data_IF_190473838044
#
_entry.id   IF_190473838044
#
_cell.length_a   1.000
_cell.length_b   1.000
_cell.length_c   1.000
_cell.angle_alpha   90.00
_cell.angle_beta   90.00
_cell.angle_gamma   90.00
#
_symmetry.space_group_name_H-M   'P 1'
#
loop_
_entity.id
_entity.type
_entity.pdbx_description
1 polymer ?
#
# COMPACT_ATOMS: atom_id res chain seq x y z
N UNK A 1 7.89 12.54 32.44
CA UNK A 1 6.91 13.57 31.98
C UNK A 1 7.04 13.40 30.13
N UNK A 2 6.03 13.34 30.13
CA UNK A 2 5.29 13.07 28.58
C UNK A 2 5.78 14.03 27.68
N UNK A 3 6.72 13.89 26.87
CA UNK A 3 7.12 15.00 25.72
C UNK A 3 6.16 15.93 24.95
N UNK A 4 5.81 16.48 25.11
CA UNK A 4 4.51 17.55 24.32
C UNK A 4 5.26 18.00 23.20
N UNK A 5 4.66 17.62 21.86
CA UNK A 5 5.20 18.05 20.47
C UNK A 5 3.81 19.39 19.85
N UNK A 6 4.54 20.48 19.58
CA UNK A 6 3.67 21.29 18.65
C UNK A 6 3.18 20.90 17.32
N UNK A 7 2.51 21.59 16.69
CA UNK A 7 2.27 20.90 14.90
C UNK A 7 3.04 20.86 14.31
N UNK A 8 3.94 22.00 14.33
CA UNK A 8 5.20 21.80 13.29
C UNK A 8 6.04 20.69 13.49
N UNK A 9 6.03 20.37 14.78
CA UNK A 9 7.51 19.33 15.26
C UNK A 9 6.38 17.88 15.03
N UNK A 10 5.33 17.93 15.30
CA UNK A 10 4.72 16.35 15.38
C UNK A 10 4.92 16.46 12.89
N UNK A 11 4.88 17.10 12.80
CA UNK A 11 5.06 16.94 10.92
C UNK A 11 6.35 16.75 10.99
N UNK A 12 7.58 17.38 11.57
CA UNK A 12 8.64 16.82 11.41
C UNK A 12 9.16 15.88 11.70
N UNK A 13 8.36 14.99 12.54
CA UNK A 13 8.96 14.06 13.34
C UNK A 13 8.20 12.53 13.06
N UNK A 14 7.00 13.32 11.93
CA UNK A 14 5.85 12.39 11.54
C UNK A 14 5.51 11.41 12.58
N UNK A 15 4.37 12.45 13.59
CA UNK A 15 3.50 11.65 14.90
C UNK A 15 2.60 11.92 14.61
N UNK A 16 1.25 11.07 15.14
CA UNK A 16 -0.32 11.21 15.41
C UNK A 16 -0.91 11.90 14.27
N UNK A 17 -0.90 12.41 13.54
CA UNK A 17 -1.85 12.94 12.51
C UNK A 17 -1.02 12.71 11.16
N UNK A 18 0.53 12.66 11.10
CA UNK A 18 1.48 12.62 10.26
C UNK A 18 1.81 10.97 10.03
N UNK A 19 0.94 10.05 10.66
CA UNK A 19 1.38 8.75 10.41
C UNK A 19 0.46 8.40 9.88
N UNK A 20 0.98 7.59 8.49
CA UNK A 20 0.08 6.33 7.51
C UNK A 20 0.27 5.21 8.24
N UNK A 21 -1.00 4.69 8.80
CA UNK A 21 -1.52 2.98 8.78
C UNK A 21 -0.99 2.11 7.03
N UNK A 22 0.29 1.03 7.06
CA UNK A 22 0.04 0.65 6.09
C UNK A 22 0.81 -0.83 6.49
N UNK A 23 1.04 -1.78 5.32
CA UNK A 23 1.69 -2.93 5.52
C UNK A 23 2.31 -3.17 3.67
N UNK A 24 3.01 -3.93 3.92
CA UNK A 24 3.90 -4.57 2.73
C UNK A 24 3.16 -6.02 2.52
N UNK A 25 2.87 -5.84 0.85
CA UNK A 25 2.30 -7.25 0.53
C UNK A 25 3.18 -7.79 -0.41
N UNK A 26 3.12 -8.69 -0.34
CA UNK A 26 4.31 -9.54 -1.73
C UNK A 26 3.90 -11.18 -2.45
N UNK A 27 3.50 -11.00 -3.46
CA UNK A 27 2.90 -12.56 -4.05
C UNK A 27 3.57 -12.87 -5.42
N UNK A 28 3.63 -13.72 -5.65
CA UNK A 28 4.35 -14.57 -7.07
C UNK A 28 3.41 -15.33 -7.97
N UNK A 29 3.64 -15.31 -9.11
CA UNK A 29 2.85 -15.90 -10.07
C UNK A 29 3.65 -17.01 -10.30
N UNK A 30 3.11 -18.38 -10.59
CA UNK A 30 3.55 -19.48 -11.35
C UNK A 30 4.55 -19.34 -12.69
N UNK A 31 5.34 -19.73 -13.02
CA UNK A 31 6.62 -19.67 -14.06
C UNK A 31 5.76 -20.07 -14.91
N UNK A 32 5.78 -19.48 -16.30
CA UNK A 32 5.10 -19.29 -17.67
C UNK A 32 3.75 -18.81 -17.27
N UNK A 33 3.37 -17.81 -16.28
CA UNK A 33 2.18 -17.02 -16.08
C UNK A 33 1.94 -16.09 -17.67
N UNK A 34 0.51 -16.04 -18.41
CA UNK A 34 1.18 -15.07 -19.67
C UNK A 34 0.77 -13.62 -18.40
N UNK A 35 1.66 -12.75 -19.25
CA UNK A 35 1.42 -11.13 -18.80
C UNK A 35 0.03 -10.59 -19.05
N UNK A 36 -0.60 -11.13 -19.64
CA UNK A 36 -2.30 -10.63 -19.72
C UNK A 36 -3.43 -11.25 -18.44
N UNK A 37 -2.58 -11.80 -18.07
CA UNK A 37 -3.42 -13.03 -16.54
C UNK A 37 -2.54 -12.12 -15.57
N UNK A 38 -1.32 -11.86 -15.25
CA UNK A 38 -0.90 -11.05 -14.51
C UNK A 38 -1.50 -9.72 -14.45
N UNK A 39 -1.86 -9.09 -15.67
CA UNK A 39 -2.56 -7.98 -15.45
C UNK A 39 -3.72 -8.03 -14.93
N UNK A 40 -4.77 -8.96 -15.57
CA UNK A 40 -6.11 -9.39 -15.08
C UNK A 40 -6.25 -9.47 -13.90
N UNK A 41 -5.28 -10.47 -12.65
CA UNK A 41 -5.10 -10.50 -11.64
C UNK A 41 -5.09 -9.60 -10.83
N UNK A 42 -3.85 -8.59 -11.44
CA UNK A 42 -3.34 -7.10 -10.67
C UNK A 42 -5.05 -5.97 -10.34
N UNK A 43 -5.33 -6.04 -11.61
CA UNK A 43 -6.87 -5.00 -11.89
C UNK A 43 -7.72 -5.64 -10.82
N UNK A 44 -7.70 -6.65 -10.61
CA UNK A 44 -8.92 -7.57 -10.25
C UNK A 44 -8.53 -7.02 -8.59
N UNK A 45 -7.33 -7.36 -8.35
CA UNK A 45 -6.62 -7.19 -6.87
C UNK A 45 -7.18 -5.57 -6.17
N UNK A 46 -6.77 -4.66 -7.50
CA UNK A 46 -6.67 -2.91 -7.62
C UNK A 46 -8.67 -2.85 -7.32
N UNK A 47 -9.31 -3.24 -7.96
CA UNK A 47 -11.04 -2.95 -7.90
C UNK A 47 -11.91 -3.69 -7.33
N UNK A 48 -11.39 -4.79 -7.16
CA UNK A 48 -12.56 -5.34 -6.05
C UNK A 48 -11.60 -5.48 -4.37
N UNK A 49 -10.26 -5.13 -4.28
CA UNK A 49 -10.03 -5.88 -2.87
C UNK A 49 -9.31 -3.99 -2.27
N UNK A 50 -8.62 -3.26 -3.09
CA UNK A 50 -8.01 -2.52 -2.67
C UNK A 50 -8.83 -1.44 -2.47
N UNK A 51 -9.52 -0.99 -3.50
CA UNK A 51 -10.47 0.30 -3.76
C UNK A 51 -11.65 0.43 -3.00
N UNK A 52 -12.37 -0.90 -3.13
CA UNK A 52 -13.37 -1.15 -1.99
C UNK A 52 -13.63 -0.54 -0.96
N UNK A 53 -12.04 -1.30 -0.28
CA UNK A 53 -12.09 -0.94 1.06
C UNK A 53 -11.45 0.40 1.72
N UNK A 54 -11.07 1.33 0.21
CA UNK A 54 -10.55 2.56 0.92
C UNK A 54 -9.10 2.87 1.01
N UNK A 55 -8.20 1.73 0.58
CA UNK A 55 -6.84 1.46 0.36
C UNK A 55 -6.39 2.02 -0.79
N UNK A 56 -5.13 2.16 -0.42
CA UNK A 56 -4.04 2.87 -1.89
C UNK A 56 -3.13 1.97 -1.56
N UNK A 57 -2.62 1.00 -3.16
CA UNK A 57 -2.02 0.00 -3.74
C UNK A 57 -0.75 1.01 -4.44
N UNK A 58 0.27 0.72 -3.73
CA UNK A 58 1.96 1.20 -4.60
C UNK A 58 2.49 -0.35 -4.86
N UNK A 59 2.63 -0.93 -5.88
CA UNK A 59 3.27 -1.52 -5.98
C UNK A 59 4.00 -1.73 -7.69
N UNK A 60 5.14 -3.10 -8.35
CA UNK A 60 5.78 -3.19 -9.43
C UNK A 60 5.59 -4.78 -9.19
N UNK A 61 5.96 -5.43 -10.35
CA UNK A 61 6.19 -6.84 -10.68
C UNK A 61 6.30 -7.02 -11.57
N UNK A 62 6.82 -8.53 -12.27
CA UNK A 62 6.60 -9.22 -13.36
C UNK A 62 5.60 -10.65 -12.88
N UNK A 63 6.36 -11.47 -12.66
CA UNK A 63 5.97 -13.13 -11.75
C UNK A 63 6.41 -12.70 -10.21
N UNK A 64 7.10 -11.41 -9.69
CA UNK A 64 7.15 -11.67 -8.43
C UNK A 64 7.05 -10.10 -8.16
N UNK A 65 5.98 -9.89 -7.53
CA UNK A 65 5.67 -8.56 -6.81
C UNK A 65 5.24 -8.20 -5.38
N UNK A 66 6.02 -6.94 -5.55
CA UNK A 66 5.95 -6.27 -4.08
C UNK A 66 5.37 -5.19 -4.57
N UNK A 67 4.76 -4.55 -2.92
CA UNK A 67 4.18 -3.47 -2.82
C UNK A 67 3.38 -3.03 -1.66
N UNK A 68 3.61 -1.39 -1.67
CA UNK A 68 2.92 -1.24 -0.14
C UNK A 68 1.07 -1.27 -0.47
N UNK A 69 0.41 -1.25 0.51
CA UNK A 69 -1.11 -1.18 1.13
C UNK A 69 -1.17 -0.21 2.13
N UNK A 70 -1.66 1.11 1.80
CA UNK A 70 -2.38 1.78 3.16
C UNK A 70 -3.81 2.22 2.85
N UNK A 71 -3.91 3.28 3.75
CA UNK A 71 -5.23 4.30 4.03
C UNK A 71 -5.00 5.25 1.93
N UNK A 72 -6.49 5.25 1.79
CA UNK A 72 -6.41 6.22 0.56
C UNK A 72 -6.31 7.49 0.90
N UNK A 73 -6.94 7.71 2.63
CA UNK A 73 -7.09 9.24 2.95
C UNK A 73 -6.98 8.95 4.67
N UNK A 74 -6.20 9.59 5.07
CA UNK A 74 -5.80 10.08 6.13
C UNK A 74 -6.73 10.95 7.01
#
# INVERSE_FOLDING_TARGET
MSKSYNQRQRKKLHLAEFQELGFLVNFQFAEGTAIETVDEIVDRFINEVIQPNGLAYEGSGYLHWEGLVCLEKI
#
